data_IF_482563223067
#
_entry.id   IF_482563223067
#
_cell.length_a   1.000
_cell.length_b   1.000
_cell.length_c   1.000
_cell.angle_alpha   90.00
_cell.angle_beta   90.00
_cell.angle_gamma   90.00
#
_symmetry.space_group_name_H-M   'P 1'
#
loop_
_entity.id
_entity.type
_entity.pdbx_description
1 polymer ?
#
# COMPACT_ATOMS: atom_id res chain seq x y z
N UNK A 1 7.44 -0.84 -15.22
CA UNK A 1 7.08 -2.06 -13.92
C UNK A 1 5.96 -2.03 -13.74
N UNK A 2 4.86 -2.25 -14.36
CA UNK A 2 3.45 -2.72 -13.81
C UNK A 2 2.99 -3.27 -13.22
N UNK A 3 3.59 -3.03 -11.85
CA UNK A 3 3.23 -4.16 -10.68
C UNK A 3 1.81 -3.74 -10.06
N UNK A 4 0.92 -4.58 -9.14
CA UNK A 4 -0.12 -3.71 -8.86
C UNK A 4 0.22 -3.65 -7.88
N UNK A 5 1.28 -3.06 -6.98
CA UNK A 5 1.85 -2.50 -5.81
C UNK A 5 1.85 -1.07 -5.95
N UNK A 6 2.08 -0.53 -7.68
CA UNK A 6 2.34 0.73 -8.10
C UNK A 6 1.10 1.56 -7.86
N UNK A 7 -0.24 0.85 -7.70
CA UNK A 7 -1.62 1.12 -8.85
C UNK A 7 -2.41 1.52 -6.82
N UNK A 8 -1.92 0.27 -6.05
CA UNK A 8 -2.43 0.24 -4.23
C UNK A 8 -1.93 1.98 -3.97
N UNK A 9 -0.47 2.28 -3.88
CA UNK A 9 0.30 3.03 -3.55
C UNK A 9 -0.45 4.31 -3.79
N UNK A 10 -0.85 4.52 -5.24
CA UNK A 10 -1.57 5.92 -5.55
C UNK A 10 -2.74 5.76 -5.01
N UNK A 11 -3.56 4.66 -5.02
CA UNK A 11 -4.91 4.47 -4.58
C UNK A 11 -5.09 5.25 -3.48
N UNK A 12 -4.27 4.38 -2.61
CA UNK A 12 -3.78 4.75 -1.18
C UNK A 12 -3.49 5.89 -0.68
N UNK A 13 -2.35 7.25 -1.56
CA UNK A 13 -2.44 8.16 -1.62
C UNK A 13 -3.40 9.37 -2.20
N UNK A 14 -4.31 8.94 -3.37
CA UNK A 14 -5.40 9.92 -4.06
C UNK A 14 -6.43 9.19 -2.96
N UNK A 15 -6.63 8.10 -1.85
CA UNK A 15 -7.78 8.43 -1.05
C UNK A 15 -7.91 9.41 0.17
N UNK A 16 -5.86 9.46 0.73
CA UNK A 16 -5.39 10.22 1.60
C UNK A 16 -5.89 12.24 0.99
N UNK A 17 -6.04 12.54 0.31
CA UNK A 17 -6.30 13.55 -0.58
C UNK A 17 -7.59 13.71 -0.38
N UNK A 18 -8.44 12.78 -0.94
CA UNK A 18 -9.76 13.25 -1.11
C UNK A 18 -10.40 13.11 0.70
N UNK A 19 -9.68 11.99 1.43
CA UNK A 19 -10.10 12.41 2.90
C UNK A 19 -10.10 13.35 3.45
N UNK A 20 -8.43 14.34 3.50
CA UNK A 20 -8.33 15.15 3.70
C UNK A 20 -9.16 16.65 3.45
N UNK A 21 -9.23 16.66 1.99
CA UNK A 21 -10.39 17.49 1.73
C UNK A 21 -11.80 17.31 2.31
N UNK A 22 -12.25 15.78 2.41
CA UNK A 22 -13.48 15.74 2.92
C UNK A 22 -13.56 16.27 4.53
N UNK A 23 -12.85 16.74 5.35
CA UNK A 23 -12.88 17.60 6.78
C UNK A 23 -13.29 18.59 6.09
N UNK A 24 -13.48 19.77 4.91
CA UNK A 24 -13.52 21.09 4.44
C UNK A 24 -15.46 20.54 4.67
N UNK A 25 -15.97 19.78 4.69
CA UNK A 25 -17.17 19.66 3.63
C UNK A 25 -17.71 19.26 5.48
N UNK A 26 -17.47 18.62 6.42
CA UNK A 26 -17.61 18.53 7.95
C UNK A 26 -18.80 19.54 8.41
N UNK A 27 -19.70 18.92 9.08
CA UNK A 27 -20.12 19.83 9.70
C UNK A 27 -21.29 21.13 8.57
N UNK A 28 -21.15 20.65 7.26
CA UNK A 28 -21.80 21.32 5.73
C UNK A 28 -22.78 20.37 5.63
N UNK A 29 -22.12 19.43 4.75
CA UNK A 29 -22.77 18.02 3.71
C UNK A 29 -22.13 16.83 4.17
N UNK A 30 -20.98 16.74 5.41
CA UNK A 30 -20.21 15.52 5.45
C UNK A 30 -20.33 15.45 7.48
N UNK A 31 -20.42 14.10 7.90
CA UNK A 31 -20.23 14.37 9.55
C UNK A 31 -18.74 13.67 9.47
N UNK A 32 -18.17 13.95 10.99
CA UNK A 32 -16.61 13.73 11.16
C UNK A 32 -16.58 11.81 10.85
N UNK A 33 -17.62 11.15 11.26
CA UNK A 33 -17.90 10.08 11.01
C UNK A 33 -17.73 9.23 9.72
N UNK A 34 -17.86 10.50 8.84
CA UNK A 34 -17.59 9.92 7.41
C UNK A 34 -16.01 9.93 7.07
N UNK A 35 -15.44 10.71 7.79
CA UNK A 35 -13.79 10.88 7.86
C UNK A 35 -13.36 9.64 8.34
N UNK A 36 -13.83 9.27 9.38
CA UNK A 36 -13.08 8.27 10.58
C UNK A 36 -13.46 6.71 9.46
N UNK A 37 -14.98 6.74 9.16
CA UNK A 37 -14.86 5.26 7.74
C UNK A 37 -13.88 5.42 7.02
N UNK A 38 -14.16 6.52 6.14
CA UNK A 38 -12.69 7.04 5.02
C UNK A 38 -11.33 5.99 5.64
N UNK A 39 -10.72 6.75 6.81
CA UNK A 39 -9.31 6.36 6.91
C UNK A 39 -9.64 5.14 7.50
N UNK A 40 -10.81 4.77 8.43
CA UNK A 40 -10.62 3.09 8.69
C UNK A 40 -10.64 2.07 7.60
N UNK A 41 -11.00 2.55 6.65
CA UNK A 41 -10.95 1.73 5.23
C UNK A 41 -9.76 1.95 4.44
N UNK A 42 -8.66 3.35 4.65
CA UNK A 42 -7.47 3.55 4.39
C UNK A 42 -6.55 2.66 5.10
N UNK A 43 -6.78 2.28 6.12
CA UNK A 43 -6.46 1.49 6.70
C UNK A 43 -6.19 0.44 6.53
N UNK A 44 -7.42 -0.59 6.47
CA UNK A 44 -7.57 -1.99 5.79
C UNK A 44 -6.59 -1.98 4.55
N UNK A 45 -7.30 -0.78 3.56
CA UNK A 45 -6.29 -0.98 2.55
C UNK A 45 -4.98 -1.42 2.25
N UNK A 46 -4.33 0.00 3.48
CA UNK A 46 -2.97 -0.31 3.84
C UNK A 46 -2.60 -1.28 4.37
N UNK A 47 -2.82 -2.41 4.84
CA UNK A 47 -2.28 -3.58 5.72
C UNK A 47 -2.50 -4.14 4.06
N UNK A 48 -3.48 -4.37 3.75
CA UNK A 48 -3.44 -5.38 2.49
C UNK A 48 -2.00 -4.61 1.70
N UNK A 49 -1.59 -3.83 1.17
CA UNK A 49 -0.83 -3.36 0.68
C UNK A 49 0.51 -3.95 1.38
N UNK A 50 0.84 -3.66 2.73
CA UNK A 50 2.26 -4.12 3.23
C UNK A 50 1.87 -5.65 3.18
N UNK A 51 1.14 -6.30 3.44
CA UNK A 51 1.43 -7.87 3.01
C UNK A 51 2.06 -8.20 1.93
N UNK A 52 1.27 -7.62 0.71
CA UNK A 52 1.15 -8.02 -0.97
C UNK A 52 3.18 -7.23 -1.07
N UNK A 53 3.27 -6.13 -0.33
CA UNK A 53 4.83 -5.33 -0.30
C UNK A 53 5.58 -6.63 -0.04
N UNK A 54 5.21 -7.03 1.50
CA UNK A 54 6.17 -8.00 1.83
C UNK A 54 6.46 -9.09 1.06
N UNK A 55 5.41 -10.00 0.92
CA UNK A 55 5.77 -11.41 -0.05
C UNK A 55 5.92 -10.90 -1.53
N UNK A 56 6.47 -9.88 -2.06
CA UNK A 56 6.48 -9.03 -3.34
C UNK A 56 8.51 -9.27 -2.84
N UNK A 57 8.76 -8.40 -2.25
CA UNK A 57 9.88 -8.23 -1.47
C UNK A 57 10.82 -9.31 -0.99
N UNK A 58 10.28 -10.10 -0.54
CA UNK A 58 10.42 -11.68 0.07
C UNK A 58 10.92 -12.51 -1.35
N UNK A 59 10.10 -12.95 -2.35
CA UNK A 59 10.07 -13.34 -4.00
C UNK A 59 11.30 -12.74 -4.50
N UNK A 60 11.47 -11.51 -4.27
CA UNK A 60 12.59 -10.47 -5.00
C UNK A 60 14.19 -10.92 -4.26
N UNK A 61 13.92 -11.34 -3.17
CA UNK A 61 15.32 -11.97 -2.30
C UNK A 61 15.84 -13.03 -2.25
N UNK A 62 14.65 -13.50 -2.09
CA UNK A 62 15.03 -15.51 -2.20
C UNK A 62 15.28 -15.74 -3.50
N UNK A 63 16.00 -16.56 -3.97
CA UNK A 63 15.93 -17.54 -5.35
C UNK A 63 14.97 -18.64 -4.94
N UNK A 64 13.88 -18.63 -5.58
CA UNK A 64 13.19 -19.51 -5.78
C UNK A 64 13.94 -20.73 -6.64
N UNK A 65 14.37 -21.66 -5.63
CA UNK A 65 15.17 -23.00 -6.91
C UNK A 65 14.19 -23.66 -7.81
N UNK A 66 12.89 -23.57 -8.34
CA UNK A 66 11.88 -24.18 -9.16
C UNK A 66 12.44 -24.23 -10.77
N UNK A 67 13.53 -24.13 -10.93
CA UNK A 67 14.50 -24.42 -12.41
C UNK A 67 15.68 -25.54 -11.98
N UNK A 68 15.33 -26.39 -12.21
CA UNK A 68 16.28 -27.68 -12.72
C UNK A 68 16.98 -27.73 -13.73
N UNK A 69 17.56 -26.42 -13.81
CA UNK A 69 18.63 -26.09 -14.62
C UNK A 69 20.26 -25.91 -14.03
N UNK A 70 20.95 -27.07 -13.69
CA UNK A 70 22.45 -27.03 -13.92
C UNK A 70 22.78 -25.93 -13.63
N UNK A 71 23.60 -26.03 -12.25
CA UNK A 71 24.22 -24.64 -11.56
C UNK A 71 25.19 -24.34 -12.43
N UNK A 72 25.13 -23.76 -13.42
CA UNK A 72 26.26 -22.65 -14.09
C UNK A 72 26.67 -21.46 -12.98
N UNK A 73 27.64 -21.75 -11.85
CA UNK A 73 28.00 -20.70 -11.35
C UNK A 73 27.89 -19.13 -12.48
N UNK A 74 27.54 -18.49 -12.32
CA UNK A 74 27.34 -17.17 -13.06
C UNK A 74 28.12 -16.38 -12.06
N UNK A 75 29.18 -16.13 -11.78
CA UNK A 75 30.22 -15.44 -11.44
C UNK A 75 30.12 -13.59 -12.10
N UNK A 76 28.97 -13.49 -11.80
CA UNK A 76 28.51 -11.81 -11.51
C UNK A 76 28.94 -11.15 -10.50
N UNK A 77 29.78 -9.43 -10.46
CA UNK A 77 30.08 -8.70 -9.44
C UNK A 77 28.86 -9.05 -8.60
N UNK A 78 29.88 -9.31 -7.31
CA UNK A 78 29.39 -9.37 -6.28
C UNK A 78 29.69 -7.76 -5.30
N UNK A 79 28.50 -6.88 -6.01
CA UNK A 79 28.31 -5.61 -5.20
C UNK A 79 27.11 -5.34 -4.38
N UNK A 80 27.42 -5.56 -3.01
CA UNK A 80 26.83 -5.17 -2.28
C UNK A 80 25.82 -5.54 -1.94
N UNK A 81 25.15 -6.79 -1.79
CA UNK A 81 23.70 -7.30 -1.51
C UNK A 81 23.52 -6.71 -0.28
N UNK A 82 22.35 -5.70 -0.20
CA UNK A 82 21.97 -5.29 0.79
C UNK A 82 21.61 -6.33 1.62
N UNK A 83 22.17 -6.42 3.30
CA UNK A 83 21.71 -7.72 4.10
C UNK A 83 20.32 -7.82 3.79
N UNK A 84 19.19 -8.90 3.89
CA UNK A 84 18.06 -9.08 3.44
C UNK A 84 17.62 -9.03 5.26
N UNK A 85 17.93 -9.08 6.51
CA UNK A 85 17.43 -8.96 7.32
C UNK A 85 17.25 -7.56 7.82
N UNK A 86 18.65 -6.62 7.50
CA UNK A 86 18.52 -5.03 7.75
C UNK A 86 17.52 -4.69 6.73
N UNK A 87 17.55 -4.84 5.65
CA UNK A 87 16.43 -4.54 4.33
C UNK A 87 15.01 -4.31 5.24
N UNK A 88 14.27 -6.15 5.50
CA UNK A 88 13.35 -6.31 6.16
C UNK A 88 13.00 -5.56 7.50
N UNK A 89 14.25 -5.30 8.57
CA UNK A 89 14.33 -4.21 9.74
C UNK A 89 13.52 -3.15 9.18
N UNK A 90 14.40 -2.37 7.66
CA UNK A 90 14.30 -1.18 7.70
C UNK A 90 12.29 -1.13 7.18
N UNK A 91 12.26 -2.10 6.31
CA UNK A 91 10.59 -1.69 6.01
C UNK A 91 9.66 -2.01 7.19
N UNK A 92 10.02 -3.07 7.87
CA UNK A 92 9.05 -3.30 9.36
C UNK A 92 9.07 -2.15 10.25
N UNK A 93 9.92 -1.48 10.01
CA UNK A 93 9.94 -0.37 10.61
C UNK A 93 9.33 0.97 10.34
N UNK A 94 9.46 1.01 8.83
CA UNK A 94 8.64 1.95 8.00
C UNK A 94 7.37 1.60 8.22
N UNK A 95 6.63 0.54 8.04
CA UNK A 95 5.52 0.40 8.17
C UNK A 95 5.17 0.25 9.50
N UNK A 96 5.88 -0.02 10.83
CA UNK A 96 5.04 0.39 11.78
C UNK A 96 4.83 1.93 12.28
N UNK A 97 5.70 2.95 11.42
CA UNK A 97 5.85 4.10 11.74
C UNK A 97 4.71 4.65 11.06
N UNK A 98 4.15 4.39 10.08
CA UNK A 98 2.92 4.74 9.38
C UNK A 98 1.97 4.26 10.24
N UNK A 99 2.19 3.45 10.83
CA UNK A 99 0.75 2.55 11.58
C UNK A 99 0.29 3.22 13.36
N UNK A 100 1.52 3.48 13.66
CA UNK A 100 2.00 4.68 14.72
C UNK A 100 1.07 5.93 14.58
N UNK A 101 1.46 7.19 13.29
CA UNK A 101 0.97 7.85 13.22
C UNK A 101 -0.48 7.84 12.49
N UNK A 102 -1.43 6.11 12.31
CA UNK A 102 -2.58 6.27 11.76
C UNK A 102 -2.89 6.13 13.27
N UNK A 103 -2.94 5.72 14.37
CA UNK A 103 -3.22 5.18 15.95
C UNK A 103 -2.97 6.89 16.83
N UNK A 104 -2.11 7.45 16.29
CA UNK A 104 -2.37 8.95 16.39
C UNK A 104 -3.27 9.56 15.78
N UNK A 105 -3.56 9.64 14.91
CA UNK A 105 -4.68 10.17 14.14
C UNK A 105 -6.41 9.98 14.50
N UNK A 106 -6.46 8.80 15.09
CA UNK A 106 -7.66 8.13 15.54
C UNK A 106 -7.62 8.52 17.19
N UNK A 107 -6.37 8.38 17.84
CA UNK A 107 -6.70 9.54 19.21
C UNK A 107 -7.00 10.38 19.01
N UNK A 108 -6.52 11.53 17.56
CA UNK A 108 -7.27 12.65 17.76
C UNK A 108 -8.48 12.95 17.17
N UNK A 109 -8.93 11.91 16.75
CA UNK A 109 -10.63 11.65 17.06
C UNK A 109 -11.10 11.18 17.67
N UNK A 110 -10.87 10.48 18.60
CA UNK A 110 -12.06 10.11 19.67
C UNK A 110 -11.83 11.13 20.60
N UNK A 111 -10.57 11.90 20.97
CA UNK A 111 -10.40 12.67 21.75
C UNK A 111 -10.96 14.22 21.76
N UNK A 112 -10.40 14.70 19.92
CA UNK A 112 -11.15 16.07 20.21
C UNK A 112 -11.99 16.27 19.07
N UNK A 113 -12.77 15.16 18.90
CA UNK A 113 -14.21 15.22 18.50
C UNK A 113 -15.38 14.68 20.08
N UNK A 114 -15.52 15.25 20.71
CA UNK A 114 -16.48 14.96 21.82
C UNK A 114 -17.22 15.97 21.09
N UNK A 115 -18.88 15.24 20.81
CA UNK A 115 -19.99 15.91 20.78
C UNK A 115 -20.40 16.07 19.12
N UNK A 116 -19.65 15.65 17.68
CA UNK A 116 -19.59 15.73 16.88
C UNK A 116 -19.58 16.80 16.00
N UNK A 117 -18.59 17.94 17.13
CA UNK A 117 -18.70 19.43 16.32
C UNK A 117 -17.28 18.99 16.37
N UNK A 118 -16.35 19.50 14.78
CA UNK A 118 -15.44 19.61 14.82
C UNK A 118 -15.01 20.98 14.42
N UNK A 119 -14.19 20.96 15.75
CA UNK A 119 -13.80 22.56 15.79
C UNK A 119 -12.44 22.59 15.17
N UNK A 120 -11.92 23.52 14.77
CA UNK A 120 -10.96 24.49 13.94
C UNK A 120 -9.70 24.08 14.39
N UNK A 121 -9.52 23.94 15.51
CA UNK A 121 -7.89 23.11 16.27
C UNK A 121 -7.76 21.67 15.81
N UNK A 122 -8.88 21.39 16.51
CA UNK A 122 -9.02 19.39 16.06
C UNK A 122 -9.16 19.17 14.52
N UNK A 123 -9.89 19.82 13.31
CA UNK A 123 -9.58 20.11 12.17
C UNK A 123 -8.08 19.92 11.62
N UNK A 124 -7.74 20.87 11.98
CA UNK A 124 -6.13 21.36 11.24
C UNK A 124 -5.02 20.42 12.37
N UNK A 125 -5.43 19.35 13.28
CA UNK A 125 -4.52 18.29 13.81
C UNK A 125 -5.00 17.65 12.95
N UNK A 126 -6.23 16.82 12.76
CA UNK A 126 -6.51 16.00 11.06
C UNK A 126 -5.79 16.06 10.31
N UNK A 127 -5.64 17.40 9.67
CA UNK A 127 -4.96 17.64 8.33
C UNK A 127 -3.59 17.00 8.32
N UNK A 128 -2.85 17.70 9.15
CA UNK A 128 -1.81 17.68 9.47
C UNK A 128 -0.64 16.12 10.17
N UNK A 129 -1.88 15.32 10.56
CA UNK A 129 -1.66 13.92 10.57
C UNK A 129 -1.81 13.33 9.70
N UNK A 130 -2.90 13.51 8.65
CA UNK A 130 -3.11 13.06 7.45
C UNK A 130 -1.76 13.09 6.13
N UNK A 131 -1.61 14.29 6.66
CA UNK A 131 -0.33 14.63 5.79
C UNK A 131 0.62 13.98 6.32
N UNK A 132 1.05 13.80 7.19
CA UNK A 132 1.95 12.94 7.59
C UNK A 132 2.26 11.31 7.07
N UNK A 133 0.75 11.00 7.50
CA UNK A 133 0.71 9.81 6.77
C UNK A 133 1.23 9.62 5.55
N UNK A 134 0.45 10.79 4.91
CA UNK A 134 0.53 10.47 3.09
C UNK A 134 1.93 10.18 2.62
N UNK A 135 3.10 11.38 3.46
CA UNK A 135 4.30 11.88 3.57
C UNK A 135 4.90 10.45 3.64
N UNK A 136 4.53 9.69 5.01
CA UNK A 136 5.30 8.03 4.92
C UNK A 136 5.09 7.21 4.12
N UNK A 137 3.67 7.10 4.00
CA UNK A 137 3.48 5.89 2.69
C UNK A 137 3.97 6.27 1.07
N UNK A 138 4.08 7.43 0.83
CA UNK A 138 5.29 7.39 -0.39
C UNK A 138 6.87 7.73 -0.39
N UNK A 139 7.43 7.46 1.30
CA UNK A 139 8.36 7.21 1.49
C UNK A 139 9.04 5.88 1.53
N UNK A 140 7.63 5.26 1.78
CA UNK A 140 7.70 3.60 2.65
C UNK A 140 7.26 2.98 1.05
N UNK A 141 6.80 3.41 0.21
CA UNK A 141 7.17 2.95 -0.67
C UNK A 141 7.66 3.17 -2.26
N UNK A 142 8.01 4.25 -1.83
CA UNK A 142 9.81 4.73 -2.72
C UNK A 142 10.73 3.69 -2.68
N UNK A 143 10.49 3.44 -0.96
CA UNK A 143 11.64 2.51 -0.39
C UNK A 143 11.58 1.14 -0.93
N UNK A 144 10.29 0.55 -0.90
CA UNK A 144 10.13 -0.70 -1.36
C UNK A 144 10.44 -1.21 -2.72
N UNK A 145 9.95 0.00 -3.97
CA UNK A 145 10.67 0.34 -4.89
C UNK A 145 12.12 0.32 -5.38
N UNK A 146 12.18 0.92 -4.50
CA UNK A 146 14.28 0.88 -4.72
C UNK A 146 14.61 -0.23 -4.30
N UNK A 147 14.32 -0.91 -3.14
CA UNK A 147 14.94 -2.00 -2.91
C UNK A 147 14.61 -3.30 -3.46
N UNK A 148 13.38 -3.42 -4.45
CA UNK A 148 12.76 -4.00 -5.24
C UNK A 148 13.58 -3.99 -6.51
N UNK A 149 14.00 -3.05 -7.12
CA UNK A 149 14.19 -2.57 -8.35
C UNK A 149 15.85 -2.94 -8.09
N UNK A 150 16.75 -2.59 -6.89
CA UNK A 150 18.34 -3.27 -6.95
C UNK A 150 18.13 -4.85 -7.03
N UNK A 151 16.99 -5.58 -6.65
CA UNK A 151 17.57 -7.07 -6.76
C UNK A 151 17.04 -7.78 -7.73
N UNK A 152 16.31 -7.11 -8.46
CA UNK A 152 15.30 -6.67 -9.89
C UNK A 152 16.34 -7.94 -10.69
N UNK A 153 17.57 -7.94 -11.07
CA UNK A 153 18.30 -8.44 -11.65
C UNK A 153 17.97 -9.94 -11.91
N UNK A 154 17.52 -10.46 -10.90
CA UNK A 154 17.16 -11.66 -10.86
C UNK A 154 15.84 -12.81 -11.47
N UNK A 155 14.72 -11.50 -11.75
CA UNK A 155 13.65 -11.87 -12.36
C UNK A 155 12.87 -11.02 -13.79
N UNK A 156 12.16 -12.14 -14.79
CA UNK A 156 11.37 -11.43 -15.80
C UNK A 156 10.23 -10.89 -15.18
N UNK A 157 10.20 -9.74 -16.19
CA UNK A 157 9.28 -8.91 -16.26
C UNK A 157 7.64 -9.35 -15.73
N UNK A 158 7.58 -10.50 -16.75
CA UNK A 158 6.51 -11.53 -16.81
C UNK A 158 5.74 -11.59 -15.21
N UNK A 159 6.69 -12.31 -14.44
CA UNK A 159 6.83 -12.52 -13.36
C UNK A 159 6.39 -11.70 -11.95
N UNK A 160 6.66 -10.53 -12.63
CA UNK A 160 6.50 -9.40 -11.21
C UNK A 160 5.05 -9.21 -11.41
N UNK A 161 4.44 -8.97 -12.98
CA UNK A 161 3.00 -8.57 -12.47
C UNK A 161 1.95 -9.59 -11.94
N UNK A 162 2.40 -10.75 -12.53
CA UNK A 162 1.43 -11.85 -11.94
C UNK A 162 1.54 -12.50 -10.20
N UNK A 163 2.73 -12.24 -10.17
CA UNK A 163 2.79 -12.22 -8.17
C UNK A 163 2.19 -11.41 -7.60
N UNK A 164 2.22 -9.94 -8.18
CA UNK A 164 1.51 -8.45 -6.98
C UNK A 164 0.49 -9.00 -7.32
N UNK A 165 -0.18 -9.24 -8.75
CA UNK A 165 -1.63 -9.79 -8.80
C UNK A 165 -2.23 -10.81 -8.16
N UNK A 166 -1.35 -12.05 -7.86
CA UNK A 166 -2.10 -12.83 -7.23
C UNK A 166 -1.97 -13.08 -5.58
N UNK A 167 -0.63 -12.52 -4.86
CA UNK A 167 -0.99 -12.20 -3.62
C UNK A 167 -1.49 -11.11 -3.04
N UNK A 168 -2.71 -10.24 -4.24
CA UNK A 168 -3.83 -9.47 -3.71
C UNK A 168 -5.18 -10.01 -3.32
N UNK A 169 -4.40 -11.18 -4.54
CA UNK A 169 -6.51 -11.73 -4.67
C UNK A 169 -6.27 -13.00 -3.71
N UNK A 170 -5.36 -13.54 -3.47
CA UNK A 170 -5.27 -14.78 -2.43
C UNK A 170 -5.45 -14.66 -1.09
N UNK A 171 -6.10 -13.61 -0.57
CA UNK A 171 -6.68 -13.17 1.21
C UNK A 171 -8.07 -14.04 1.04
N UNK A 172 -7.94 -14.50 2.32
CA UNK A 172 -9.26 -15.31 2.36
C UNK A 172 -10.74 -14.51 2.30
N UNK A 173 -11.43 -15.56 1.65
CA UNK A 173 -12.94 -15.57 1.51
C UNK A 173 -13.57 -14.12 0.89
N UNK A 174 -13.20 -12.92 1.20
CA UNK A 174 -14.21 -11.45 0.47
C UNK A 174 -12.88 -10.44 0.46
N UNK A 175 -11.74 -10.25 1.12
CA UNK A 175 -11.19 -9.34 1.37
C UNK A 175 -10.70 -8.95 -0.38
N UNK A 176 -10.29 -9.61 -1.34
CA UNK A 176 -9.46 -9.59 -2.30
C UNK A 176 -10.65 -8.68 -3.30
N UNK A 177 -12.02 -8.93 -3.42
CA UNK A 177 -13.10 -8.41 -4.20
C UNK A 177 -13.48 -6.90 -3.85
N UNK A 178 -13.50 -6.74 -2.34
CA UNK A 178 -13.12 -5.43 -1.27
C UNK A 178 -12.21 -4.73 -2.13
N UNK A 179 -11.09 -4.99 -1.56
CA UNK A 179 -9.69 -4.40 -1.98
C UNK A 179 -9.90 -3.71 -3.62
N UNK A 180 -10.14 -4.96 -4.46
CA UNK A 180 -10.01 -4.42 -6.16
C UNK A 180 -11.31 -3.51 -6.29
N UNK A 181 -12.11 -3.11 -5.46
CA UNK A 181 -14.08 -2.32 -5.69
C UNK A 181 -13.28 -1.39 -5.21
N UNK A 182 -12.87 -0.91 -4.14
CA UNK A 182 -12.08 0.29 -2.91
C UNK A 182 -11.18 0.66 -4.10
N UNK A 183 -9.94 0.04 -4.49
CA UNK A 183 -8.98 0.17 -5.86
C UNK A 183 -9.74 1.05 -6.60
N UNK A 184 -10.89 0.66 -7.41
CA UNK A 184 -11.54 1.32 -8.78
C UNK A 184 -12.17 2.83 -8.11
N UNK A 185 -12.50 2.65 -6.83
CA UNK A 185 -13.33 4.05 -6.23
C UNK A 185 -12.42 5.17 -6.11
N UNK A 186 -10.70 4.60 -6.03
CA UNK A 186 -9.74 5.60 -5.60
C UNK A 186 -8.76 5.98 -6.69
N UNK A 187 -8.93 4.74 -7.98
CA UNK A 187 -8.00 5.08 -8.78
C UNK A 187 -8.46 6.00 -10.07
N UNK A 188 -7.38 6.67 -10.46
CA UNK A 188 -7.26 7.63 -11.88
C UNK A 188 -8.22 6.77 -12.82
N UNK A 189 -8.93 7.88 -13.48
CA UNK A 189 -9.62 7.08 -15.27
C UNK A 189 -8.39 6.51 -16.17
N UNK A 190 -7.18 7.00 -15.83
CA UNK A 190 -6.23 6.02 -16.29
C UNK A 190 -5.87 4.70 -15.96
N UNK A 191 -6.11 5.00 -14.46
CA UNK A 191 -5.20 3.35 -13.94
C UNK A 191 -6.51 2.33 -13.80
N UNK A 192 -7.82 2.27 -14.00
CA UNK A 192 -9.22 1.89 -14.38
C UNK A 192 -9.04 0.54 -15.28
N UNK A 193 -8.02 0.97 -16.54
CA UNK A 193 -7.87 0.18 -17.73
C UNK A 193 -6.99 -1.49 -17.43
N UNK A 194 -5.85 -0.41 -16.32
CA UNK A 194 -4.71 -1.73 -15.50
C UNK A 194 -5.87 -2.05 -14.34
N UNK A 195 -6.72 -1.98 -14.03
CA UNK A 195 -7.56 -2.62 -13.00
C UNK A 195 -8.59 -3.78 -13.90
N UNK A 196 -9.13 -3.50 -14.61
CA UNK A 196 -9.79 -3.97 -15.43
C UNK A 196 -9.09 -5.21 -16.20
N UNK A 197 -7.79 -5.09 -16.83
CA UNK A 197 -6.84 -5.97 -17.09
C UNK A 197 -6.68 -7.36 -15.95
N UNK A 198 -6.79 -6.58 -14.79
CA UNK A 198 -6.35 -7.30 -13.59
C UNK A 198 -7.01 -8.44 -13.23
N UNK A 199 -8.43 -7.89 -13.24
CA UNK A 199 -9.90 -9.03 -13.26
C UNK A 199 -10.39 -9.56 -14.20
N UNK A 200 -9.83 -9.83 -15.28
CA UNK A 200 -9.97 -10.67 -16.48
C UNK A 200 -9.11 -11.78 -16.35
N UNK A 201 -7.54 -11.65 -15.50
CA UNK A 201 -7.03 -12.64 -15.13
C UNK A 201 -7.20 -13.53 -14.68
N UNK A 202 -8.37 -13.02 -13.54
CA UNK A 202 -8.85 -14.42 -12.28
C UNK A 202 -9.03 -15.80 -12.99
N UNK A 203 -8.64 -17.13 -12.79
CA UNK A 203 -9.00 -18.52 -13.22
C UNK A 203 -10.47 -18.48 -12.69
N UNK A 204 -11.59 -18.49 -13.38
CA UNK A 204 -12.44 -18.97 -13.09
C UNK A 204 -12.71 -20.84 -12.06
N UNK A 205 -12.48 -20.48 -11.14
CA UNK A 205 -13.24 -22.01 -10.14
C UNK A 205 -14.05 -22.24 -10.71
#
# INVERSE_FOLDING_TARGET
>A
MNCALNLLAKSLDSSLIVSTESLNDVGRTKSINSFEVEMRNWVTAFFLYGDSASAHFERCFVEHDEQNTTAELINGPSLSSFDYSVTKNLLDHSFSSIMNLTQKLFDILQHGVQKSILIPRVKNHLILGTTKIRSRLLDHHELIVGLTRHNQQNLTAYHQNHICITDLMDGEADGGEWVINWLKDNATETDQDMLNEIQIAKPRN
#
